data_IF_846590765837
#
_entry.id   IF_846590765837
#
_cell.length_a   1.000
_cell.length_b   1.000
_cell.length_c   1.000
_cell.angle_alpha   90.00
_cell.angle_beta   90.00
_cell.angle_gamma   90.00
#
_symmetry.space_group_name_H-M   'P 1'
#
loop_
_entity.id
_entity.type
_entity.pdbx_description
1 polymer ?
#
# COMPACT_ATOMS: atom_id res chain seq x y z
N UNK A 1 11.19 29.35 11.96
CA UNK A 1 10.43 28.39 11.65
C UNK A 1 11.11 27.27 11.01
N UNK A 2 11.43 26.04 10.72
CA UNK A 2 12.08 25.36 9.77
C UNK A 2 11.07 24.83 8.52
N UNK A 3 11.92 24.66 7.35
CA UNK A 3 11.19 24.67 6.09
C UNK A 3 9.97 23.88 6.27
N UNK A 4 10.27 22.52 7.10
CA UNK A 4 8.89 21.48 7.21
C UNK A 4 7.57 21.83 7.66
N UNK A 5 8.00 23.05 8.74
CA UNK A 5 6.77 23.73 9.76
C UNK A 5 6.10 24.46 8.71
N UNK A 6 6.73 25.38 7.96
CA UNK A 6 6.19 26.00 6.82
C UNK A 6 4.77 25.40 6.08
N UNK A 7 5.79 24.43 5.18
CA UNK A 7 4.69 23.31 4.58
C UNK A 7 3.56 22.58 5.54
N UNK A 8 4.07 22.32 6.54
CA UNK A 8 2.80 21.54 7.68
C UNK A 8 1.53 22.30 7.89
N UNK A 9 1.78 23.81 8.15
CA UNK A 9 0.55 24.96 7.91
C UNK A 9 0.11 25.30 6.79
N UNK A 10 0.86 25.23 5.46
CA UNK A 10 0.39 25.20 3.81
C UNK A 10 -0.41 23.74 3.61
N UNK A 11 0.03 22.94 4.31
CA UNK A 11 -0.95 21.39 4.14
C UNK A 11 -2.43 21.67 4.46
N UNK A 12 -2.08 21.80 6.04
CA UNK A 12 -3.10 22.53 7.35
C UNK A 12 -4.45 23.19 6.83
N UNK A 13 -4.08 24.10 5.83
CA UNK A 13 -4.85 24.99 4.94
C UNK A 13 -6.08 23.93 4.10
N UNK A 14 -5.56 23.03 3.71
CA UNK A 14 -6.11 22.12 2.86
C UNK A 14 -6.67 20.83 3.18
N UNK A 15 -6.01 20.42 4.19
CA UNK A 15 -6.32 18.85 4.69
C UNK A 15 -6.69 18.55 6.43
N UNK A 16 -7.24 17.86 6.54
CA UNK A 16 -7.31 17.39 7.87
C UNK A 16 -6.28 16.53 8.75
N UNK A 17 -5.96 16.76 10.10
CA UNK A 17 -5.30 15.77 11.13
C UNK A 17 -5.24 14.31 10.67
N UNK A 18 -6.85 14.17 10.53
CA UNK A 18 -7.27 12.60 10.49
C UNK A 18 -7.78 11.63 9.63
N UNK A 19 -7.82 10.74 9.08
CA UNK A 19 -8.09 9.98 8.14
C UNK A 19 -9.72 10.58 7.61
N UNK A 20 -10.23 10.27 6.67
CA UNK A 20 -12.01 10.57 6.24
C UNK A 20 -11.81 8.84 6.43
N UNK A 21 -13.33 9.08 7.24
CA UNK A 21 -14.42 7.59 7.41
C UNK A 21 -13.86 6.17 6.13
N UNK A 22 -14.25 7.23 5.19
CA UNK A 22 -13.95 5.49 4.21
C UNK A 22 -12.62 5.29 3.95
N UNK A 23 -11.84 5.71 4.48
CA UNK A 23 -10.34 5.50 4.73
C UNK A 23 -10.38 4.31 5.94
N UNK A 24 -10.65 4.50 6.96
CA UNK A 24 -11.06 3.99 8.11
C UNK A 24 -12.09 2.59 8.39
N UNK A 25 -13.02 2.89 7.12
CA UNK A 25 -13.93 1.61 6.74
C UNK A 25 -13.35 0.56 5.99
N UNK A 26 -12.47 1.10 5.12
CA UNK A 26 -11.63 0.42 4.36
C UNK A 26 -10.40 -0.71 4.91
N UNK A 27 -9.85 -0.17 5.84
CA UNK A 27 -9.15 -0.72 6.85
C UNK A 27 -9.86 -1.52 7.67
N UNK A 28 -11.03 -1.50 8.11
CA UNK A 28 -11.75 -2.27 8.89
C UNK A 28 -12.04 -3.78 7.82
N UNK A 29 -12.56 -3.30 6.93
CA UNK A 29 -13.22 -4.39 5.58
C UNK A 29 -12.05 -5.38 5.66
N UNK A 30 -10.64 -4.58 5.28
CA UNK A 30 -9.50 -5.75 4.94
C UNK A 30 -9.49 -6.51 6.54
N UNK A 31 -9.44 -5.99 7.90
CA UNK A 31 -9.36 -7.03 8.88
C UNK A 31 -10.45 -7.92 8.57
N UNK A 32 -11.74 -7.73 8.54
CA UNK A 32 -12.70 -8.62 8.74
C UNK A 32 -12.62 -9.48 7.62
N UNK A 33 -12.61 -9.31 6.39
CA UNK A 33 -12.06 -9.66 5.21
C UNK A 33 -10.96 -11.24 5.74
N UNK A 34 -9.63 -10.58 5.98
CA UNK A 34 -8.72 -11.49 6.25
C UNK A 34 -8.78 -11.33 7.95
N UNK A 35 -9.44 -11.74 9.32
CA UNK A 35 -8.61 -11.60 10.45
C UNK A 35 -7.88 -12.43 10.65
N UNK A 36 -7.07 -11.97 11.35
CA UNK A 36 -5.67 -12.18 12.25
C UNK A 36 -5.53 -13.76 12.36
N UNK A 37 -6.13 -14.43 13.06
CA UNK A 37 -6.64 -15.98 13.70
C UNK A 37 -7.18 -16.60 12.59
N UNK A 38 -7.50 -16.58 11.49
CA UNK A 38 -7.62 -17.19 10.36
C UNK A 38 -6.72 -17.42 9.48
N UNK A 39 -5.67 -16.52 9.27
CA UNK A 39 -4.56 -16.47 8.18
C UNK A 39 -3.59 -17.77 8.00
N UNK A 40 -3.62 -18.24 9.15
CA UNK A 40 -2.94 -19.82 8.91
C UNK A 40 -3.54 -20.77 8.10
N UNK A 41 -5.07 -20.82 7.95
CA UNK A 41 -5.77 -21.20 7.49
C UNK A 41 -6.23 -21.14 5.94
N UNK A 42 -5.51 -19.78 5.50
CA UNK A 42 -6.19 -19.48 3.83
C UNK A 42 -5.41 -20.23 3.17
N UNK A 43 -5.89 -20.33 2.07
CA UNK A 43 -5.52 -21.38 1.19
C UNK A 43 -5.03 -20.50 -0.36
N UNK A 44 -4.00 -21.24 -1.05
CA UNK A 44 -3.54 -20.44 -2.11
C UNK A 44 -4.22 -19.32 -2.98
N UNK A 45 -5.37 -20.08 -3.36
CA UNK A 45 -6.76 -19.38 -4.13
C UNK A 45 -7.31 -17.89 -3.13
N UNK A 46 -6.81 -18.07 -2.23
CA UNK A 46 -7.50 -17.08 -0.85
C UNK A 46 -6.30 -15.68 -0.84
N UNK A 47 -4.90 -16.35 -1.24
CA UNK A 47 -3.83 -16.05 -0.50
C UNK A 47 -3.21 -15.13 -2.36
N UNK A 48 -3.03 -15.51 -3.34
CA UNK A 48 -1.97 -15.35 -4.37
C UNK A 48 -2.46 -14.19 -5.40
N UNK A 49 -1.66 -13.24 -6.25
CA UNK A 49 -1.98 -13.10 -7.38
C UNK A 49 -1.51 -13.84 -8.67
N UNK A 50 -2.09 -13.21 -9.49
CA UNK A 50 -1.45 -13.91 -11.06
C UNK A 50 -2.32 -14.74 -11.70
N UNK A 51 -3.66 -15.26 -11.39
CA UNK A 51 -4.67 -15.67 -12.09
C UNK A 51 -5.88 -15.11 -12.23
N UNK A 52 -6.48 -14.89 -14.12
CA UNK A 52 -7.77 -13.78 -13.88
C UNK A 52 -9.00 -14.00 -13.16
N UNK A 53 -9.29 -15.17 -12.38
CA UNK A 53 -10.07 -15.57 -11.55
C UNK A 53 -9.86 -15.23 -10.39
N UNK A 54 -8.48 -14.60 -9.70
CA UNK A 54 -8.19 -14.65 -8.14
C UNK A 54 -8.17 -13.18 -8.15
N UNK A 55 -10.06 -13.09 -7.69
CA UNK A 55 -10.07 -11.86 -7.17
C UNK A 55 -9.87 -11.62 -5.70
N UNK A 56 -10.42 -10.98 -5.19
CA UNK A 56 -10.07 -10.68 -3.53
C UNK A 56 -9.35 -11.49 -2.76
N UNK A 57 -8.63 -11.69 -3.32
CA UNK A 57 -6.91 -12.49 -2.53
C UNK A 57 -6.68 -11.38 -1.65
N UNK A 58 -5.66 -12.01 -1.16
CA UNK A 58 -4.82 -11.27 0.32
C UNK A 58 -3.97 -10.76 -0.11
N UNK A 59 -3.28 -10.86 -1.32
CA UNK A 59 -2.38 -10.09 -2.25
C UNK A 59 -2.81 -9.01 -2.70
N UNK A 60 -4.35 -9.29 -3.36
CA UNK A 60 -5.00 -8.59 -4.28
C UNK A 60 -5.36 -7.80 -3.58
N UNK A 61 -5.98 -7.47 -2.48
CA UNK A 61 -6.31 -6.43 -1.37
C UNK A 61 -4.62 -5.65 -0.93
N UNK A 62 -3.39 -6.06 -0.73
CA UNK A 62 -2.65 -5.51 -0.23
C UNK A 62 -2.09 -4.70 -1.57
N UNK A 63 -2.21 -4.67 -2.58
CA UNK A 63 -1.23 -4.26 -4.04
C UNK A 63 -2.82 -2.89 -4.38
N UNK A 64 -4.07 -3.39 -4.53
CA UNK A 64 -5.35 -2.54 -5.05
C UNK A 64 -5.88 -2.16 -4.49
N UNK A 65 -6.86 -2.93 -3.46
CA UNK A 65 -7.45 -2.46 -2.75
C UNK A 65 -7.49 -1.50 -1.50
N UNK A 66 -6.61 -1.89 -0.85
CA UNK A 66 -6.12 -0.85 0.44
C UNK A 66 -4.71 0.16 -0.07
N UNK A 67 -5.17 0.51 -1.84
CA UNK A 67 -3.91 1.13 -2.13
C UNK A 67 -4.16 2.96 -1.33
N UNK A 68 -4.72 3.21 -0.69
CA UNK A 68 -5.23 4.61 0.12
C UNK A 68 -4.63 4.52 1.47
N UNK A 69 -4.16 2.97 1.59
CA UNK A 69 -3.96 3.02 3.58
C UNK A 69 -1.83 2.37 2.35
N UNK A 70 -1.57 3.43 2.07
CA UNK A 70 -0.02 2.78 1.53
C UNK A 70 0.26 1.85 0.33
N UNK A 71 0.53 3.10 -1.03
CA UNK A 71 0.54 2.18 -1.97
C UNK A 71 1.63 1.61 -2.50
N UNK A 72 1.93 0.28 -2.91
CA UNK A 72 2.73 -0.73 -3.50
C UNK A 72 3.38 -0.40 -4.47
N UNK A 73 2.69 0.66 -5.25
CA UNK A 73 3.06 0.71 -6.72
C UNK A 73 2.78 -0.17 -7.84
N UNK A 74 2.52 -1.45 -7.60
CA UNK A 74 2.03 -2.21 -9.37
C UNK A 74 3.01 -3.04 -9.55
N UNK A 75 3.53 -3.64 -8.86
CA UNK A 75 5.31 -4.56 -9.24
C UNK A 75 5.20 -5.79 -9.24
N UNK A 76 5.90 -6.37 -9.58
CA UNK A 76 6.50 -7.95 -9.93
C UNK A 76 5.67 -9.01 -8.79
N UNK A 77 4.80 -9.91 -9.82
CA UNK A 77 4.13 -10.57 -8.72
C UNK A 77 5.20 -11.77 -7.35
N UNK A 78 6.66 -11.68 -7.90
CA UNK A 78 7.49 -12.39 -7.08
C UNK A 78 7.65 -11.73 -5.29
N UNK A 79 7.54 -10.72 -5.29
CA UNK A 79 7.64 -9.74 -3.42
C UNK A 79 6.85 -10.70 -2.86
N UNK A 80 5.27 -11.31 -3.12
CA UNK A 80 4.53 -12.09 -2.65
C UNK A 80 5.35 -13.53 -2.13
N UNK A 81 6.04 -13.82 -3.09
CA UNK A 81 6.78 -15.01 -2.26
C UNK A 81 6.27 -16.33 -2.85
N UNK A 82 4.71 -16.11 -3.43
CA UNK A 82 3.80 -17.19 -3.68
C UNK A 82 2.96 -16.51 -4.80
N UNK A 83 2.82 -16.84 -6.20
CA UNK A 83 2.18 -16.56 -7.34
C UNK A 83 1.43 -17.51 -7.90
N UNK A 84 0.37 -17.13 -9.25
CA UNK A 84 0.07 -18.11 -9.79
C UNK A 84 0.94 -17.66 -11.44
N UNK A 85 1.75 -18.26 -11.64
CA UNK A 85 2.33 -18.35 -13.08
C UNK A 85 1.16 -18.62 -14.42
N UNK A 86 0.66 -17.43 -14.98
CA UNK A 86 -0.23 -18.02 -16.26
C UNK A 86 1.01 -18.49 -17.78
N UNK A 87 1.95 -18.23 -17.40
CA UNK A 87 2.88 -18.70 -18.31
C UNK A 87 3.29 -20.40 -18.21
N UNK A 88 3.16 -20.95 -16.98
CA UNK A 88 3.91 -22.09 -16.76
C UNK A 88 1.70 -22.26 -16.21
N UNK A 89 0.77 -22.12 -16.41
CA UNK A 89 -0.38 -22.56 -15.44
C UNK A 89 -0.14 -23.54 -14.49
N UNK A 90 0.18 -23.07 -13.11
CA UNK A 90 0.98 -23.61 -12.31
C UNK A 90 1.25 -22.46 -10.92
N UNK A 91 1.37 -22.96 -9.98
CA UNK A 91 1.91 -22.24 -8.74
C UNK A 91 3.52 -21.82 -8.47
N UNK A 92 4.04 -20.93 -8.48
CA UNK A 92 5.50 -20.68 -8.52
C UNK A 92 5.43 -20.06 -6.92
N UNK A 93 6.61 -19.94 -6.14
CA UNK A 93 7.28 -19.47 -5.14
C UNK A 93 8.38 -19.37 -5.23
N UNK A 94 8.72 -18.06 -4.47
CA UNK A 94 10.23 -17.95 -3.98
C UNK A 94 11.22 -19.07 -4.04
N UNK A 95 12.41 -18.95 -4.19
CA UNK A 95 13.72 -20.12 -4.14
C UNK A 95 14.07 -20.93 -2.25
N UNK A 96 13.44 -19.46 -2.01
CA UNK A 96 13.72 -19.96 -0.47
C UNK A 96 12.76 -20.39 0.21
N UNK A 97 11.45 -21.27 -0.11
CA UNK A 97 10.72 -22.00 0.07
C UNK A 97 10.61 -23.45 -0.63
N UNK A 98 10.30 -24.32 0.68
CA UNK A 98 10.80 -26.24 -0.48
C UNK A 98 9.81 -26.24 -1.67
N UNK A 99 8.37 -25.67 -1.44
CA UNK A 99 7.48 -25.90 -2.77
C UNK A 99 6.15 -24.27 -1.84
N UNK A 100 5.22 -24.44 -2.66
CA UNK A 100 3.89 -23.56 -2.72
C UNK A 100 3.62 -24.06 -1.27
N UNK A 101 3.04 -25.09 -0.92
CA UNK A 101 2.46 -25.04 0.05
C UNK A 101 3.23 -24.43 1.49
N UNK A 102 4.84 -25.02 1.37
CA UNK A 102 5.64 -24.38 2.32
C UNK A 102 5.25 -23.10 2.29
N UNK A 103 5.74 -22.25 0.64
CA UNK A 103 5.33 -21.00 0.90
C UNK A 103 4.38 -20.25 1.84
N UNK A 104 3.24 -20.58 1.37
CA UNK A 104 2.22 -20.12 2.29
C UNK A 104 1.96 -20.30 3.64
N UNK A 105 2.52 -21.31 4.00
CA UNK A 105 2.52 -21.81 5.34
C UNK A 105 3.46 -20.50 6.05
N UNK A 106 4.72 -20.66 5.77
CA UNK A 106 5.98 -19.71 6.33
C UNK A 106 5.32 -18.05 5.79
N UNK A 107 5.06 -17.77 5.12
CA UNK A 107 4.46 -16.43 5.08
C UNK A 107 3.21 -16.09 6.09
N UNK A 108 2.23 -16.55 6.03
CA UNK A 108 1.25 -16.75 6.70
C UNK A 108 1.53 -16.27 8.40
N UNK A 109 2.57 -17.47 8.82
CA UNK A 109 2.95 -17.44 9.85
C UNK A 109 3.78 -16.69 10.41
N UNK A 110 4.68 -16.17 9.48
CA UNK A 110 5.25 -14.56 9.60
C UNK A 110 4.65 -13.83 10.00
N UNK A 111 3.51 -13.68 9.06
CA UNK A 111 2.56 -12.36 9.19
C UNK A 111 1.73 -11.96 10.48
N UNK A 112 1.66 -13.28 11.08
CA UNK A 112 0.63 -13.84 12.22
C UNK A 112 1.92 -13.36 13.41
N UNK A 113 3.09 -13.87 13.25
CA UNK A 113 3.71 -13.65 14.23
C UNK A 113 4.38 -12.24 14.25
N UNK A 114 4.91 -11.67 13.11
CA UNK A 114 4.93 -10.05 13.45
C UNK A 114 3.84 -9.19 14.25
N UNK A 115 2.97 -9.60 13.78
CA UNK A 115 1.55 -8.68 14.67
C UNK A 115 1.57 -9.05 16.16
N UNK A 116 1.55 -10.19 16.18
CA UNK A 116 1.84 -10.55 17.88
C UNK A 116 2.85 -9.92 18.32
N UNK A 117 3.66 -9.91 17.65
CA UNK A 117 5.06 -9.57 18.45
C UNK A 117 5.01 -7.87 19.07
N UNK A 118 4.29 -6.84 17.44
CA UNK A 118 4.03 -6.15 17.84
C UNK A 118 2.97 -5.44 18.80
N UNK A 119 1.90 -6.42 18.86
CA UNK A 119 1.48 -6.09 19.97
C UNK A 119 1.71 -6.22 21.12
N UNK A 120 2.35 -7.11 21.49
CA UNK A 120 3.08 -7.63 22.69
C UNK A 120 4.32 -6.13 23.14
N UNK A 121 4.44 -5.12 22.01
CA UNK A 121 5.50 -3.96 22.15
C UNK A 121 6.66 -4.13 21.46
N UNK A 122 7.51 -5.88 21.19
CA UNK A 122 8.61 -5.93 20.91
C UNK A 122 8.91 -5.64 19.70
N UNK A 123 9.26 -3.86 19.33
CA UNK A 123 9.22 -3.51 18.59
C UNK A 123 11.03 -3.72 17.63
N UNK A 124 12.03 -3.95 18.22
CA UNK A 124 12.95 -4.60 18.29
C UNK A 124 13.08 -5.59 17.34
N UNK A 125 12.51 -6.22 17.53
CA UNK A 125 12.43 -7.96 16.77
C UNK A 125 11.81 -7.73 15.82
N UNK A 126 11.27 -6.94 15.01
CA UNK A 126 10.73 -7.10 14.10
C UNK A 126 11.46 -7.56 12.47
N UNK A 127 12.45 -6.49 12.87
CA UNK A 127 13.45 -6.34 11.71
C UNK A 127 14.10 -8.10 11.40
N UNK A 128 14.57 -8.19 12.60
CA UNK A 128 15.17 -9.32 12.46
C UNK A 128 14.22 -11.05 11.92
N UNK A 129 12.72 -10.81 12.79
CA UNK A 129 11.62 -11.84 12.87
C UNK A 129 11.21 -11.68 11.54
N UNK A 130 10.99 -10.73 10.92
CA UNK A 130 10.45 -10.10 9.43
C UNK A 130 11.68 -10.29 8.21
N UNK A 131 13.07 -10.37 8.52
CA UNK A 131 14.01 -10.92 7.42
C UNK A 131 13.78 -12.47 7.59
N UNK A 132 13.59 -13.09 8.81
CA UNK A 132 13.74 -14.62 8.55
C UNK A 132 12.96 -15.43 8.43
N UNK A 133 11.70 -14.71 8.87
CA UNK A 133 10.23 -15.49 8.16
C UNK A 133 10.09 -14.82 6.72
N UNK A 134 10.10 -13.97 6.31
CA UNK A 134 9.28 -13.16 5.13
C UNK A 134 10.08 -12.91 3.90
N UNK A 135 11.50 -12.56 4.76
CA UNK A 135 12.95 -12.53 3.50
C UNK A 135 13.26 -10.92 3.98
N UNK A 136 14.69 -10.71 3.55
CA UNK A 136 15.08 -9.62 3.71
C UNK A 136 14.77 -8.30 2.93
N UNK A 137 13.80 -9.01 1.59
CA UNK A 137 13.64 -8.10 0.63
C UNK A 137 12.19 -7.83 0.90
N UNK A 138 11.37 -8.79 1.45
CA UNK A 138 9.93 -8.71 1.31
C UNK A 138 9.51 -7.19 2.09
N UNK A 139 10.16 -5.68 1.96
CA UNK A 139 9.45 -4.92 2.83
C UNK A 139 7.84 -4.84 3.03
N UNK A 140 7.28 -4.82 1.35
CA UNK A 140 5.91 -4.78 1.41
C UNK A 140 5.26 -5.96 2.06
N UNK A 141 5.10 -6.94 2.36
CA UNK A 141 4.86 -8.09 2.68
C UNK A 141 5.22 -7.67 4.65
N UNK A 142 6.25 -7.18 5.02
CA UNK A 142 6.17 -6.92 5.99
C UNK A 142 5.37 -5.78 7.02
N UNK A 143 5.72 -4.36 5.77
CA UNK A 143 4.83 -3.26 6.83
C UNK A 143 3.55 -3.09 6.56
N UNK A 144 3.39 -3.53 5.18
CA UNK A 144 1.58 -3.48 4.97
C UNK A 144 0.63 -4.03 5.54
N UNK A 145 0.89 -5.34 6.10
CA UNK A 145 0.31 -6.42 6.76
C UNK A 145 -0.29 -5.94 7.93
N UNK A 146 1.29 -5.36 8.84
CA UNK A 146 1.84 -4.74 10.08
C UNK A 146 0.69 -4.12 10.12
N UNK A 147 1.00 -3.37 9.20
CA UNK A 147 0.17 -1.36 9.28
C UNK A 147 -1.61 -1.99 9.40
N UNK A 148 -1.95 -2.50 8.54
CA UNK A 148 -2.97 -3.11 8.08
C UNK A 148 -3.49 -3.57 9.75
N UNK A 149 -3.12 -4.53 10.36
CA UNK A 149 -3.31 -4.98 11.46
C UNK A 149 -3.26 -4.11 13.18
N UNK A 150 -1.92 -3.11 12.53
CA UNK A 150 -1.48 -2.73 14.05
C UNK A 150 -1.50 -0.92 13.34
N UNK A 151 -2.34 -0.14 13.03
CA UNK A 151 -2.25 0.99 12.49
C UNK A 151 -1.57 2.28 13.65
N UNK A 152 -1.50 1.76 14.83
CA UNK A 152 -0.54 2.99 15.25
C UNK A 152 1.10 3.06 15.45
N UNK A 153 1.34 1.61 15.04
CA UNK A 153 2.70 1.14 15.65
C UNK A 153 3.49 1.58 14.06
N UNK A 154 2.77 2.10 13.18
CA UNK A 154 4.60 2.39 11.68
C UNK A 154 3.38 3.28 10.78
N UNK A 155 3.84 4.32 10.18
CA UNK A 155 3.75 4.31 9.17
C UNK A 155 3.33 4.03 7.66
N UNK A 156 1.90 3.70 7.09
CA UNK A 156 2.18 3.00 5.97
C UNK A 156 2.88 3.13 4.70
N UNK A 157 4.42 2.96 5.01
CA UNK A 157 5.46 3.36 4.18
C UNK A 157 6.17 2.26 4.19
N UNK A 158 6.07 1.18 3.13
CA UNK A 158 7.79 -0.12 3.06
C UNK A 158 8.09 0.17 2.20
N UNK A 159 8.40 1.40 1.59
CA UNK A 159 10.01 1.67 1.11
C UNK A 159 10.82 2.24 1.56
N UNK A 160 12.03 1.48 2.11
CA UNK A 160 13.37 1.92 2.94
C UNK A 160 13.86 3.10 2.51
N UNK A 161 14.14 3.76 0.80
CA UNK A 161 14.51 5.03 0.62
C UNK A 161 13.36 5.84 0.73
N UNK A 162 12.33 5.82 1.03
CA UNK A 162 11.45 6.50 1.13
C UNK A 162 11.59 7.10 2.76
N UNK A 163 11.15 5.81 3.47
CA UNK A 163 12.04 6.43 5.28
C UNK A 163 12.91 6.91 5.55
N UNK A 164 14.16 6.41 4.55
CA UNK A 164 15.45 7.42 4.94
C UNK A 164 15.62 8.75 4.10
N UNK A 165 14.84 9.60 2.91
CA UNK A 165 14.85 10.52 2.41
C UNK A 165 13.88 11.63 3.27
N UNK A 166 13.01 10.82 4.05
CA UNK A 166 11.84 12.20 5.05
C UNK A 166 12.73 12.09 6.51
N UNK A 167 13.48 10.77 7.02
CA UNK A 167 14.07 11.37 8.06
C UNK A 167 15.28 12.22 7.91
N UNK A 168 15.76 12.62 6.66
CA UNK A 168 16.87 13.34 6.42
C UNK A 168 16.17 14.61 6.24
N UNK A 169 14.96 15.03 5.83
CA UNK A 169 14.19 16.06 5.60
C UNK A 169 13.97 16.36 6.98
N UNK A 170 14.43 15.94 8.22
CA UNK A 170 13.71 16.30 9.58
C UNK A 170 15.37 16.21 10.38
N UNK A 171 16.53 16.20 9.17
CA UNK A 171 17.79 16.08 9.87
C UNK A 171 18.23 15.10 10.68
N UNK A 172 17.26 13.98 10.97
CA UNK A 172 17.74 12.53 11.72
C UNK A 172 18.29 11.26 10.92
N UNK A 173 19.36 11.09 11.15
CA UNK A 173 20.38 9.72 11.10
C UNK A 173 19.34 8.39 10.78
N UNK A 174 19.09 7.95 9.41
CA UNK A 174 18.26 6.66 10.07
C UNK A 174 19.04 5.45 10.01
N UNK A 175 18.20 4.40 11.32
CA UNK A 175 18.76 3.58 12.08
C UNK A 175 18.97 2.49 10.53
N UNK A 176 19.53 1.30 11.10
CA UNK A 176 18.84 0.07 10.29
C UNK A 176 17.66 -0.62 10.55
N UNK A 177 17.51 -1.01 9.14
CA UNK A 177 16.18 -1.95 9.16
C UNK A 177 14.90 -0.88 8.51
N UNK A 178 14.34 -1.83 8.09
CA UNK A 178 12.39 -1.27 7.21
C UNK A 178 11.95 -0.26 8.28
N UNK A 179 11.41 -1.56 9.35
CA UNK A 179 10.63 -1.49 10.78
C UNK A 179 10.99 -0.39 11.41
N UNK A 180 12.75 -0.63 11.73
CA UNK A 180 13.48 0.51 12.91
C UNK A 180 13.34 2.01 12.04
N UNK A 181 13.20 2.43 11.17
CA UNK A 181 13.80 3.43 10.39
C UNK A 181 12.09 4.07 10.39
N UNK A 182 10.97 3.00 10.32
CA UNK A 182 9.36 3.62 10.30
C UNK A 182 9.21 4.03 11.29
N UNK A 183 9.57 3.63 12.38
CA UNK A 183 9.00 3.99 14.09
C UNK A 183 10.24 4.68 13.99
N UNK A 184 11.13 5.16 13.74
CA UNK A 184 12.33 6.50 13.95
C UNK A 184 11.57 7.62 13.61
N UNK A 185 10.77 7.67 12.23
CA UNK A 185 10.47 8.97 11.75
C UNK A 185 8.52 8.83 12.59
N UNK A 186 8.12 7.65 12.88
CA UNK A 186 6.77 7.92 13.28
C UNK A 186 6.99 8.79 14.51
N UNK A 187 8.10 8.21 15.46
CA UNK A 187 8.05 8.91 16.89
C UNK A 187 8.92 10.05 17.00
N UNK A 188 9.85 10.47 16.18
CA UNK A 188 9.89 12.02 15.67
C UNK A 188 8.84 12.81 15.47
N UNK A 189 7.64 12.39 14.50
CA UNK A 189 6.73 13.22 14.21
C UNK A 189 5.58 13.59 15.41
N UNK A 190 5.31 12.19 16.48
CA UNK A 190 4.85 12.16 16.98
C UNK A 190 5.08 13.15 18.58
N UNK A 191 6.63 13.07 18.54
CA UNK A 191 6.90 14.38 19.48
C UNK A 191 7.08 15.42 19.23
N UNK A 192 6.53 16.33 17.49
CA UNK A 192 6.29 17.31 17.78
C UNK A 192 5.03 18.13 18.26
N UNK A 193 5.03 18.99 18.64
CA UNK A 193 3.38 19.79 18.79
C UNK A 193 2.75 19.73 18.00
N UNK A 194 3.03 20.38 17.02
CA UNK A 194 2.61 20.52 15.71
C UNK A 194 2.04 19.45 14.84
N UNK A 195 2.41 18.30 14.99
CA UNK A 195 1.38 17.19 14.96
C UNK A 195 0.75 16.30 15.70
N UNK A 196 0.38 16.67 16.65
CA UNK A 196 -0.72 16.19 17.86
C UNK A 196 -2.23 16.47 17.44
N UNK A 197 -2.68 15.17 17.21
CA UNK A 197 -3.65 14.89 16.42
C UNK A 197 -3.79 14.29 15.45
N UNK A 198 -2.70 13.98 14.59
CA UNK A 198 -2.06 13.18 13.60
C UNK A 198 -2.80 11.70 13.75
N UNK A 199 -2.97 11.35 12.79
CA UNK A 199 -2.93 9.81 12.12
C UNK A 199 -2.65 9.63 11.41
N UNK A 200 -1.93 8.40 11.38
CA UNK A 200 -0.47 7.80 11.02
C UNK A 200 -0.75 7.60 9.19
N UNK A 201 -2.05 7.78 8.65
CA UNK A 201 -2.20 7.91 7.10
C UNK A 201 -2.18 9.67 7.08
N UNK A 202 -2.16 10.35 7.56
CA UNK A 202 -2.32 11.55 7.40
C UNK A 202 -0.73 12.38 7.60
N UNK A 203 -0.45 11.57 8.18
CA UNK A 203 0.99 12.06 8.50
C UNK A 203 2.08 11.33 7.46
N UNK A 204 1.58 10.15 6.50
CA UNK A 204 2.35 9.51 5.30
C UNK A 204 1.81 10.87 4.59
N UNK A 205 0.45 11.23 4.61
CA UNK A 205 0.04 12.44 2.74
C UNK A 205 1.01 13.74 3.21
N UNK A 206 0.93 13.85 4.31
CA UNK A 206 1.79 15.12 4.48
C UNK A 206 3.10 14.71 3.75
N UNK A 207 3.73 13.94 4.09
CA UNK A 207 5.10 13.62 3.79
C UNK A 207 5.52 13.56 2.43
N UNK A 208 4.49 12.79 1.66
CA UNK A 208 4.45 12.96 0.20
C UNK A 208 3.81 13.87 -0.71
N UNK A 209 2.70 14.57 -0.35
CA UNK A 209 2.20 15.61 -0.56
C UNK A 209 3.45 16.95 -0.67
N UNK A 210 3.95 17.36 0.37
CA UNK A 210 4.73 18.46 0.68
C UNK A 210 6.45 17.90 0.86
N UNK A 211 6.92 16.79 1.55
CA UNK A 211 7.91 16.92 1.06
C UNK A 211 9.28 15.98 0.60
N UNK A 212 8.00 15.08 -0.34
CA UNK A 212 8.44 14.32 -1.40
C UNK A 212 8.71 15.16 -3.14
N UNK A 213 7.42 16.13 -3.06
CA UNK A 213 7.10 16.56 -4.48
C UNK A 213 8.44 17.39 -4.48
N UNK A 214 9.41 18.07 -3.50
CA UNK A 214 9.96 19.09 -3.64
C UNK A 214 11.80 18.31 -3.66
N UNK A 215 11.69 17.25 -3.35
CA UNK A 215 12.97 16.75 -3.18
C UNK A 215 13.58 15.25 -4.43
N UNK A 216 12.88 15.44 -4.79
CA UNK A 216 13.38 14.27 -6.58
C UNK A 216 13.52 15.36 -7.81
N UNK A 217 14.98 15.10 -8.30
CA UNK A 217 15.28 15.80 -9.67
C UNK A 217 14.20 15.16 -10.95
N UNK A 218 13.64 15.98 -11.56
CA UNK A 218 12.29 15.70 -12.42
C UNK A 218 13.02 14.40 -13.30
N UNK A 219 12.82 13.13 -13.16
CA UNK A 219 13.07 11.90 -14.03
C UNK A 219 11.83 12.11 -15.26
N UNK A 220 12.35 13.03 -15.88
CA UNK A 220 11.10 13.21 -17.40
C UNK A 220 9.93 14.09 -16.92
N UNK A 221 9.33 15.12 -17.27
CA UNK A 221 7.80 15.58 -17.40
C UNK A 221 6.52 14.59 -17.70
N UNK A 222 7.45 13.92 -19.06
CA UNK A 222 6.16 13.01 -19.85
C UNK A 222 5.68 11.78 -18.53
N UNK A 223 6.23 11.11 -17.64
CA UNK A 223 5.90 10.06 -16.60
C UNK A 223 5.45 10.64 -15.84
N UNK A 224 5.67 11.83 -15.12
CA UNK A 224 5.47 12.59 -13.99
C UNK A 224 3.56 13.26 -14.56
N UNK A 225 3.13 13.70 -15.56
CA UNK A 225 1.75 13.91 -16.19
C UNK A 225 1.10 13.45 -16.22
N UNK A 226 1.32 11.88 -16.53
CA UNK A 226 0.60 10.67 -16.49
C UNK A 226 0.10 9.99 -15.60
N UNK A 227 1.05 10.16 -14.10
CA UNK A 227 0.75 9.88 -12.37
C UNK A 227 0.24 10.91 -11.91
N UNK A 228 0.14 12.16 -11.70
CA UNK A 228 -0.31 13.58 -11.27
C UNK A 228 -1.99 13.44 -12.16
N UNK A 229 -2.24 13.26 -13.45
CA UNK A 229 -3.30 13.42 -13.99
C UNK A 229 -4.33 12.24 -13.60
N UNK A 230 -4.11 10.84 -13.08
CA UNK A 230 -4.24 9.82 -13.04
C UNK A 230 -4.46 10.15 -11.04
N UNK A 231 -3.99 10.80 -10.17
CA UNK A 231 -3.94 10.62 -9.26
C UNK A 231 -4.68 12.13 -8.55
N UNK A 232 -4.93 12.80 -9.65
CA UNK A 232 -6.39 14.48 -9.74
C UNK A 232 -7.77 13.54 -9.41
N UNK A 233 -7.38 13.09 -10.80
CA UNK A 233 -8.73 12.22 -11.41
C UNK A 233 -9.55 11.18 -10.64
N UNK A 234 -8.72 10.38 -9.39
CA UNK A 234 -8.56 9.43 -8.45
C UNK A 234 -9.38 9.99 -7.41
N UNK A 235 -9.20 11.19 -7.26
CA UNK A 235 -9.95 11.61 -5.62
C UNK A 235 -11.36 12.72 -6.04
N UNK A 236 -11.08 13.04 -7.85
CA UNK A 236 -12.56 13.60 -7.95
C UNK A 236 -13.63 12.43 -8.36
N UNK A 237 -14.31 12.34 -7.16
CA UNK A 237 -15.30 11.29 -7.00
C UNK A 237 -15.79 10.19 -7.82
N UNK A 238 -15.85 9.06 -6.68
CA UNK A 238 -16.90 7.95 -7.08
C UNK A 238 -18.45 7.81 -7.72
N UNK A 239 -19.04 8.69 -7.36
CA UNK A 239 -20.38 8.93 -8.67
C UNK A 239 -20.05 9.57 -9.83
N UNK A 240 -18.68 10.39 -10.33
CA UNK A 240 -18.58 10.45 -11.53
C UNK A 240 -18.32 9.57 -12.13
N UNK A 241 -18.08 8.02 -11.98
CA UNK A 241 -17.70 7.00 -12.60
C UNK A 241 -18.77 6.04 -13.39
N UNK A 242 -19.75 6.11 -12.29
CA UNK A 242 -21.00 6.38 -12.64
C UNK A 242 -21.86 6.48 -13.46
N UNK A 243 -21.92 7.61 -13.90
CA UNK A 243 -22.37 8.47 -14.60
C UNK A 243 -21.79 8.36 -15.97
N UNK A 244 -20.30 8.41 -16.15
CA UNK A 244 -19.53 8.18 -17.24
C UNK A 244 -19.69 6.93 -18.05
N UNK A 245 -19.97 6.05 -17.24
CA UNK A 245 -20.69 4.36 -17.79
C UNK A 245 -22.33 4.47 -18.02
N UNK A 246 -23.15 4.88 -17.65
CA UNK A 246 -24.45 4.75 -18.19
C UNK A 246 -24.09 5.87 -19.88
N UNK A 247 -23.74 7.11 -19.72
CA UNK A 247 -23.34 7.27 -20.88
C UNK A 247 -22.40 6.84 -21.82
N UNK A 248 -21.41 6.06 -21.74
CA UNK A 248 -20.97 4.99 -22.51
C UNK A 248 -21.67 4.34 -23.36
N UNK A 249 -22.83 3.26 -21.84
CA UNK A 249 -24.06 2.66 -22.68
C UNK A 249 -24.96 2.91 -23.47
N UNK A 250 -25.36 4.49 -23.26
CA UNK A 250 -25.91 5.52 -24.25
C UNK A 250 -25.95 5.80 -25.12
N UNK A 251 -24.35 6.03 -25.70
CA UNK A 251 -23.75 6.34 -26.63
C UNK A 251 -23.53 4.91 -27.72
N UNK A 252 -23.22 3.54 -26.94
CA UNK A 252 -23.21 2.40 -27.89
C UNK A 252 -24.50 2.26 -28.32
N UNK A 253 -25.48 2.20 -27.44
CA UNK A 253 -26.66 1.70 -28.19
C UNK A 253 -26.66 2.82 -29.26
N UNK A 254 -26.60 3.78 -29.05
CA UNK A 254 -26.91 4.80 -30.31
C UNK A 254 -26.37 4.57 -31.58
N UNK A 255 -24.97 4.63 -31.34
CA UNK A 255 -24.10 3.89 -32.34
C UNK A 255 -24.06 2.63 -33.38
N UNK A 256 -24.50 1.79 -32.37
CA UNK A 256 -24.38 0.31 -32.36
C UNK A 256 -25.18 0.02 -33.74
N UNK A 257 -26.46 0.23 -34.12
CA UNK A 257 -27.34 0.73 -35.51
C UNK A 257 -26.60 0.75 -36.44
N UNK A 258 -26.07 2.50 -36.79
CA UNK A 258 -25.34 3.05 -37.76
C UNK A 258 -23.91 2.30 -38.20
N UNK A 259 -23.16 1.34 -37.05
CA UNK A 259 -21.92 0.80 -37.63
C UNK A 259 -22.19 -0.42 -38.15
N UNK A 260 -23.64 -1.33 -37.80
CA UNK A 260 -24.16 -2.66 -38.64
C UNK A 260 -23.95 -2.03 -40.47
N UNK A 261 -24.43 -0.95 -40.55
CA UNK A 261 -24.79 -0.96 -41.91
C UNK A 261 -24.14 -0.18 -43.28
N UNK A 262 -22.62 -0.37 -42.37
CA UNK A 262 -21.71 -0.63 -42.95
C UNK A 262 -21.02 -1.24 -43.26
N UNK A 263 -21.08 -2.68 -43.38
CA UNK A 263 -20.71 -3.50 -43.77
C UNK A 263 -21.25 -5.00 -44.19
N UNK A 264 -22.34 -4.59 -45.15
CA UNK A 264 -22.69 -5.14 -46.41
C UNK A 264 -23.18 -3.88 -47.67
N UNK A 265 -22.47 -3.14 -48.02
CA UNK A 265 -21.69 -3.11 -48.72
C UNK A 265 -20.44 -3.84 -49.72
#
# INVERSE_FOLDING_TARGET
MNRWQRLLDDWLNENEPTAPQPVLDLRHRFVTTFPLEALTSITKHRYALGHPSLKNTFCHWLEYETRELGSLGGHYLTKWGLWWSQELGTWRHSSRYANPDDALHRIMAGIVELVETAERGEFEHLDALGSMSLGRRSNSLRIKPLYLYCPDVLLPISNPKHLEFFLRQFAQEPVRGVTARNRQLLHFMQSQPEFSGFDTIQLMRFLYDKLFRVGLPISSPKVFNRRVTQFASLYADTASRKALRADQESVTAMLGPLLAADRLT
#
